data_IF_250479891685
#
_entry.id   IF_250479891685
#
_cell.length_a   1.000
_cell.length_b   1.000
_cell.length_c   1.000
_cell.angle_alpha   90.00
_cell.angle_beta   90.00
_cell.angle_gamma   90.00
#
_symmetry.space_group_name_H-M   'P 1'
#
loop_
_entity.id
_entity.type
_entity.pdbx_description
1 polymer ?
#
# COMPACT_ATOMS: atom_id res chain seq x y z
N UNK A 1 10.75 2.82 -5.17
CA UNK A 1 11.41 2.03 -6.79
C UNK A 1 10.81 0.71 -6.68
N UNK A 2 10.54 0.26 -7.39
CA UNK A 2 9.60 -1.28 -7.67
C UNK A 2 10.68 -2.21 -8.83
N UNK A 3 11.14 -3.23 -8.51
CA UNK A 3 12.14 -3.94 -8.86
C UNK A 3 11.09 -5.19 -9.40
N UNK A 4 10.34 -5.15 -8.59
CA UNK A 4 8.95 -6.71 -8.89
C UNK A 4 8.33 -6.65 -10.43
N UNK A 5 8.57 -7.73 -11.16
CA UNK A 5 7.42 -7.53 -12.37
C UNK A 5 6.71 -8.11 -11.74
N UNK A 6 5.11 -8.04 -11.66
CA UNK A 6 3.64 -8.43 -11.61
C UNK A 6 3.05 -9.38 -12.54
N UNK A 7 2.10 -10.25 -12.25
CA UNK A 7 1.60 -11.09 -13.17
C UNK A 7 2.25 -11.90 -14.53
N UNK A 8 3.56 -12.21 -13.66
CA UNK A 8 4.57 -13.25 -14.98
C UNK A 8 4.15 -14.81 -14.24
N UNK A 9 3.29 -15.38 -15.38
CA UNK A 9 2.94 -16.54 -15.22
C UNK A 9 3.95 -17.75 -14.96
N UNK A 10 3.18 -18.35 -13.62
CA UNK A 10 3.90 -19.19 -13.07
C UNK A 10 5.08 -18.54 -12.02
N UNK A 11 5.33 -17.18 -11.95
CA UNK A 11 5.56 -16.31 -10.92
C UNK A 11 4.91 -15.43 -9.61
N UNK A 12 4.64 -14.40 -10.77
CA UNK A 12 4.14 -13.38 -10.13
C UNK A 12 2.52 -13.16 -10.46
N UNK A 13 1.56 -14.43 -11.00
CA UNK A 13 0.13 -14.30 -10.98
C UNK A 13 -0.94 -13.60 -10.27
N UNK A 14 0.13 -13.97 -8.79
CA UNK A 14 -1.30 -13.22 -7.71
C UNK A 14 -1.01 -12.21 -7.02
N UNK A 15 0.37 -11.68 -8.02
CA UNK A 15 1.13 -10.21 -7.21
C UNK A 15 0.50 -9.19 -8.11
N UNK A 16 -0.17 -7.85 -7.22
CA UNK A 16 -0.68 -6.57 -7.97
C UNK A 16 0.31 -5.58 -7.40
N UNK A 17 0.58 -4.79 -7.94
CA UNK A 17 1.78 -3.69 -8.05
C UNK A 17 0.65 -1.97 -8.03
N UNK A 18 0.40 -1.81 -7.11
CA UNK A 18 -0.09 -0.13 -7.14
C UNK A 18 0.72 0.93 -6.79
N UNK A 19 0.84 2.44 -7.73
CA UNK A 19 1.44 3.21 -7.15
C UNK A 19 0.54 4.19 -7.01
N UNK A 20 0.07 5.19 -5.60
CA UNK A 20 -0.37 6.40 -5.14
C UNK A 20 0.64 7.65 -6.08
N UNK A 21 0.00 8.57 -6.87
CA UNK A 21 1.27 9.54 -7.38
C UNK A 21 -0.11 10.98 -6.47
N UNK A 22 -0.52 11.06 -5.73
CA UNK A 22 -0.85 12.33 -5.99
C UNK A 22 -0.04 13.60 -5.16
N UNK A 23 -0.96 14.72 -4.58
CA UNK A 23 -0.28 15.75 -3.87
C UNK A 23 0.66 15.42 -3.05
N UNK A 24 0.30 14.41 -1.98
CA UNK A 24 1.02 13.93 -0.92
C UNK A 24 1.78 13.21 -0.90
N UNK A 25 3.27 13.22 -0.36
CA UNK A 25 3.99 12.08 -0.46
C UNK A 25 3.76 11.01 0.10
N UNK A 26 3.25 9.61 -0.09
CA UNK A 26 3.34 8.36 0.87
C UNK A 26 4.62 8.17 1.07
N UNK A 27 4.86 8.12 2.48
CA UNK A 27 5.84 8.11 3.54
C UNK A 27 5.62 6.90 4.17
N UNK A 28 4.39 6.58 4.69
CA UNK A 28 3.53 5.39 5.06
C UNK A 28 4.10 3.90 5.21
N UNK A 29 4.71 3.01 5.53
CA UNK A 29 5.24 1.95 5.49
C UNK A 29 4.84 0.89 6.47
N UNK A 30 3.98 -0.24 5.61
CA UNK A 30 2.61 -1.13 6.26
C UNK A 30 3.17 -2.27 5.88
N UNK A 31 3.29 -3.88 7.05
CA UNK A 31 3.38 -4.54 6.50
C UNK A 31 2.11 -5.65 7.13
N UNK A 32 1.23 -5.82 5.97
CA UNK A 32 -0.23 -6.51 6.25
C UNK A 32 -0.19 -8.12 5.63
N UNK A 33 -0.29 -8.92 7.16
CA UNK A 33 -0.23 -10.39 6.78
C UNK A 33 -1.93 -11.13 7.32
N UNK A 34 -2.50 -11.34 6.86
CA UNK A 34 -3.91 -12.18 6.81
C UNK A 34 -3.56 -13.04 7.90
N UNK A 35 -2.81 -14.00 7.63
CA UNK A 35 -2.49 -14.98 8.57
C UNK A 35 -3.74 -15.36 8.84
N UNK A 36 -4.75 -16.63 7.62
CA UNK A 36 -5.81 -17.38 7.93
C UNK A 36 -6.87 -16.33 9.04
N UNK A 37 -7.14 -15.25 8.39
CA UNK A 37 -8.22 -14.36 8.89
C UNK A 37 -7.77 -13.89 10.39
N UNK A 38 -6.63 -13.80 11.15
CA UNK A 38 -6.02 -13.28 11.82
C UNK A 38 -4.86 -12.39 11.92
N UNK A 39 -5.44 -10.94 11.14
CA UNK A 39 -4.44 -10.10 10.60
C UNK A 39 -2.94 -9.82 11.62
N UNK A 40 -1.69 -9.91 10.78
CA UNK A 40 -0.74 -9.34 11.71
C UNK A 40 -0.47 -8.34 10.80
N UNK A 41 0.01 -7.21 11.68
CA UNK A 41 0.15 -5.92 11.07
C UNK A 41 1.19 -5.63 11.99
N UNK A 42 2.19 -4.37 10.56
CA UNK A 42 3.35 -3.82 11.59
C UNK A 42 3.70 -2.77 10.56
N UNK A 43 4.41 -1.66 11.35
CA UNK A 43 4.67 -0.66 10.95
C UNK A 43 6.26 -0.27 10.80
N UNK A 44 6.82 0.08 9.76
CA UNK A 44 8.17 0.55 9.90
C UNK A 44 8.97 1.48 9.32
N UNK A 45 10.08 1.77 9.69
CA UNK A 45 10.81 2.54 9.12
C UNK A 45 11.40 2.66 7.92
N UNK A 46 11.70 0.99 7.29
CA UNK A 46 12.71 0.53 6.32
C UNK A 46 11.42 0.30 5.24
N UNK A 47 11.76 0.54 4.21
CA UNK A 47 11.14 0.30 2.91
C UNK A 47 12.25 -1.20 2.67
N UNK A 48 11.84 -2.23 1.82
CA UNK A 48 12.56 -3.60 1.46
C UNK A 48 13.55 -3.24 0.53
N UNK A 49 14.40 -2.13 0.49
CA UNK A 49 15.93 -2.28 -0.21
C UNK A 49 16.89 -2.06 0.67
N UNK A 50 18.00 -3.41 0.28
CA UNK A 50 18.85 -4.33 0.58
C UNK A 50 20.13 -3.14 1.57
N UNK A 51 19.94 -1.87 1.27
CA UNK A 51 21.07 -0.99 2.39
C UNK A 51 19.77 -0.71 3.93
N UNK A 52 18.48 -0.88 3.70
CA UNK A 52 17.87 -0.51 4.77
C UNK A 52 18.04 -2.23 5.45
N UNK A 53 17.49 -3.00 4.92
CA UNK A 53 17.47 -4.50 5.44
C UNK A 53 18.99 -5.22 6.01
N UNK A 54 20.21 -4.59 5.15
CA UNK A 54 21.32 -5.20 5.97
C UNK A 54 22.54 -3.77 6.24
N UNK A 55 22.34 -2.41 6.17
CA UNK A 55 23.26 -1.94 6.43
C UNK A 55 23.05 -0.90 7.33
N UNK A 56 22.11 -0.69 7.41
CA UNK A 56 20.96 0.65 8.00
C UNK A 56 20.27 -0.65 10.17
N UNK A 57 20.24 0.50 11.12
CA UNK A 57 19.40 0.39 12.07
C UNK A 57 17.99 0.58 11.82
N UNK A 58 17.05 -0.44 11.49
CA UNK A 58 15.96 0.17 11.34
C UNK A 58 14.94 -0.55 12.36
N UNK A 59 13.40 0.00 12.58
CA UNK A 59 12.55 -0.37 13.62
C UNK A 59 11.08 -1.44 12.65
N UNK A 60 10.65 -2.29 12.87
CA UNK A 60 9.47 -2.60 12.70
C UNK A 60 8.92 -3.28 13.97
N UNK A 61 7.69 -2.36 14.00
CA UNK A 61 6.71 -3.40 15.25
C UNK A 61 5.31 -3.36 14.97
N UNK A 62 4.91 -4.63 15.73
CA UNK A 62 3.57 -5.10 15.67
C UNK A 62 2.77 -4.19 16.09
N UNK A 63 1.39 -4.12 15.35
CA UNK A 63 0.40 -3.50 16.54
C UNK A 63 -0.75 -4.71 16.93
N UNK A 64 -0.87 -4.54 18.03
CA UNK A 64 -1.47 -5.55 18.69
C UNK A 64 -2.84 -5.07 19.07
N UNK A 65 -3.37 -3.50 19.43
CA UNK A 65 -4.81 -3.86 19.59
C UNK A 65 -5.36 -3.16 18.15
N UNK A 66 -6.23 -4.23 18.22
CA UNK A 66 -7.64 -4.38 17.50
C UNK A 66 -8.15 -3.00 16.99
N UNK A 67 -8.26 -2.11 17.36
CA UNK A 67 -8.77 -0.72 16.99
C UNK A 67 -7.84 -0.25 15.65
N UNK A 68 -6.71 -0.24 16.27
CA UNK A 68 -5.96 0.37 15.88
C UNK A 68 -5.34 -0.61 14.30
N UNK A 69 -5.39 -1.83 14.50
CA UNK A 69 -5.57 -2.98 13.44
C UNK A 69 -6.22 -2.43 12.32
N UNK A 70 -7.47 -2.75 12.53
CA UNK A 70 -8.65 -1.98 11.95
C UNK A 70 -8.77 -0.44 11.33
N UNK A 71 -8.37 0.41 11.79
CA UNK A 71 -7.98 1.87 11.51
C UNK A 71 -6.79 1.88 10.32
N UNK A 72 -5.13 1.02 10.97
CA UNK A 72 -4.51 0.94 9.61
C UNK A 72 -5.45 0.31 8.56
N UNK A 73 -5.89 -0.61 8.65
CA UNK A 73 -6.56 -1.73 7.43
C UNK A 73 -7.23 -0.60 6.43
N UNK A 74 -8.51 0.37 7.11
CA UNK A 74 -9.04 1.36 6.61
C UNK A 74 -8.21 2.66 6.24
N UNK A 75 -7.82 3.12 6.74
CA UNK A 75 -6.97 4.43 6.53
C UNK A 75 -5.55 4.04 5.54
N UNK A 76 -5.08 3.22 6.17
CA UNK A 76 -3.50 2.73 5.66
C UNK A 76 -3.63 1.91 4.33
N UNK A 77 -4.60 1.45 3.72
CA UNK A 77 -4.45 0.11 3.14
C UNK A 77 -5.52 0.18 2.16
N UNK A 78 -6.84 0.09 2.62
CA UNK A 78 -8.05 -0.26 1.50
C UNK A 78 -8.27 1.39 1.23
N UNK A 79 -8.41 1.79 1.62
CA UNK A 79 -8.58 3.61 1.27
C UNK A 79 -7.78 3.75 -0.34
N UNK A 80 -6.52 3.21 -0.20
CA UNK A 80 -5.53 3.40 -1.41
C UNK A 80 -5.60 2.62 -2.40
N UNK A 81 -5.92 1.20 -1.71
CA UNK A 81 -6.56 -0.20 -3.04
C UNK A 81 -7.92 0.74 -3.32
N UNK A 82 -8.43 1.14 -2.85
CA UNK A 82 -9.89 1.76 -3.85
C UNK A 82 -9.73 2.61 -4.73
N UNK A 83 -8.90 3.67 -4.42
CA UNK A 83 -8.52 4.92 -5.41
C UNK A 83 -8.26 4.65 -6.93
N UNK A 84 -9.12 5.57 -7.73
CA UNK A 84 -9.68 5.40 -8.78
C UNK A 84 -8.99 6.80 -9.60
N UNK A 85 -8.41 7.53 -9.35
CA UNK A 85 -7.88 8.79 -9.33
C UNK A 85 -6.81 8.91 -9.41
N UNK A 86 -5.74 9.04 -8.34
CA UNK A 86 -4.31 8.46 -8.13
C UNK A 86 -3.77 7.64 -8.03
N UNK A 87 -3.72 6.65 -8.15
CA UNK A 87 -3.70 5.11 -8.28
C UNK A 87 -3.26 4.74 -9.60
N UNK A 88 -2.13 4.09 -9.93
CA UNK A 88 -1.76 3.49 -11.15
C UNK A 88 -1.53 2.28 -10.78
N UNK A 89 -1.75 1.36 -12.04
CA UNK A 89 -1.13 -0.37 -11.72
C UNK A 89 -0.41 -0.96 -12.78
N UNK A 90 1.06 -1.19 -12.26
CA UNK A 90 1.80 -2.02 -13.14
C UNK A 90 1.52 -3.31 -13.86
N UNK A 91 1.80 -2.88 -15.15
CA UNK A 91 1.51 -4.38 -15.92
C UNK A 91 2.97 -5.60 -15.85
N UNK A 92 2.54 -6.54 -17.21
CA UNK A 92 3.56 -7.21 -16.93
C UNK A 92 4.83 -6.89 -17.34
N UNK A 93 4.94 -5.83 -18.52
CA UNK A 93 6.43 -5.11 -19.12
C UNK A 93 6.58 -4.21 -18.39
N UNK A 94 5.93 -3.92 -17.09
CA UNK A 94 6.49 -2.41 -15.95
C UNK A 94 5.85 -1.30 -16.48
N UNK A 95 5.26 -1.32 -17.31
CA UNK A 95 3.96 -0.11 -17.42
C UNK A 95 3.14 0.39 -16.56
N UNK A 96 3.19 1.53 -15.86
CA UNK A 96 1.97 1.65 -15.29
C UNK A 96 0.82 2.42 -16.03
N UNK A 97 -0.25 2.57 -15.69
CA UNK A 97 -1.70 2.45 -16.46
C UNK A 97 -2.47 3.03 -14.93
N UNK A 98 -3.22 4.57 -15.17
CA UNK A 98 -3.88 4.84 -14.25
C UNK A 98 -5.03 3.71 -14.36
N UNK A 99 -6.15 3.62 -12.34
CA UNK A 99 -6.39 2.59 -12.64
C UNK A 99 -7.96 3.87 -12.49
N UNK A 100 -8.50 2.79 -13.82
CA UNK A 100 -10.33 3.85 -14.20
C UNK A 100 -10.78 2.70 -13.94
N UNK A 101 -12.52 2.63 -13.03
CA UNK A 101 -13.37 1.67 -12.54
C UNK A 101 -14.57 2.35 -13.34
N UNK A 102 -15.55 1.61 -13.38
CA UNK A 102 -17.45 2.74 -13.71
C UNK A 102 -17.49 3.28 -11.96
N UNK A 103 -16.84 2.64 -10.88
CA UNK A 103 -17.64 3.92 -9.81
C UNK A 103 -16.84 5.05 -9.94
N UNK A 104 -17.66 5.61 -9.13
CA UNK A 104 -17.45 7.07 -8.40
C UNK A 104 -15.88 7.60 -8.50
N UNK A 105 -15.40 8.69 -8.85
CA UNK A 105 -14.18 9.27 -8.74
C UNK A 105 -14.06 9.56 -7.00
N UNK A 106 -12.93 8.52 -6.63
CA UNK A 106 -12.43 8.89 -5.36
C UNK A 106 -10.78 8.56 -4.87
N UNK A 107 -10.11 10.00 -4.51
CA UNK A 107 -8.62 9.49 -4.52
C UNK A 107 -8.87 9.45 -2.99
N UNK A 108 -7.77 8.74 -1.96
CA UNK A 108 -7.70 8.50 -0.85
C UNK A 108 -7.39 9.45 -0.02
N UNK A 109 -5.96 10.38 -0.86
CA UNK A 109 -5.64 11.32 -0.18
C UNK A 109 -6.49 12.55 -0.08
N UNK A 110 -7.48 12.71 -0.65
CA UNK A 110 -8.73 13.85 -0.38
C UNK A 110 -9.69 13.49 0.91
N UNK A 111 -9.66 12.25 0.24
CA UNK A 111 -10.89 11.34 1.42
C UNK A 111 -10.65 11.64 2.98
N UNK A 112 -9.00 10.98 3.01
CA UNK A 112 -8.59 11.12 4.50
C UNK A 112 -8.39 12.58 5.06
N UNK A 113 -8.08 13.39 3.78
CA UNK A 113 -8.43 15.25 4.34
C UNK A 113 -10.07 15.50 5.02
N UNK A 114 -10.50 15.45 4.40
CA UNK A 114 -12.29 15.56 4.39
C UNK A 114 -12.30 15.00 6.12
N UNK A 115 -12.15 13.61 6.06
CA UNK A 115 -12.40 13.07 6.99
C UNK A 115 -12.06 13.46 8.72
N UNK A 116 -10.78 14.11 8.47
CA UNK A 116 -9.77 14.53 9.75
C UNK A 116 -10.03 16.08 9.33
N UNK A 117 -10.37 17.06 8.65
CA UNK A 117 -10.68 18.46 8.30
C UNK A 117 -11.92 18.85 9.63
N UNK A 118 -11.45 19.33 10.55
CA UNK A 118 -12.68 20.04 11.71
C UNK A 118 -12.72 21.09 11.26
#
# INVERSE_FOLDING_TARGET
ICCLVPKIPGLSDNIRVISIVGRFLEHTRIYYFSHQGKPKVYLSSADLMGRNLHRRVETCFPIYDPSLVKRIEDEGLQIFLDDNVDAWEMDNDGHYHVIKNQLQPMSGQLELLKRYQK
#
